data_IF_533921820918
#
_entry.id   IF_533921820918
#
_cell.length_a   1.000
_cell.length_b   1.000
_cell.length_c   1.000
_cell.angle_alpha   90.00
_cell.angle_beta   90.00
_cell.angle_gamma   90.00
#
_symmetry.space_group_name_H-M   'P 1'
#
loop_
_entity.id
_entity.type
_entity.pdbx_description
1 polymer ?
#
# COMPACT_ATOMS: atom_id res chain seq x y z
N UNK A 1 -25.47 21.27 -12.89
CA UNK A 1 -26.67 21.44 -12.79
C UNK A 1 -27.52 20.70 -14.12
N UNK A 2 -26.48 21.10 -15.52
CA UNK A 2 -27.25 20.43 -16.82
C UNK A 2 -27.40 19.02 -17.21
N UNK A 3 -26.46 18.12 -16.22
CA UNK A 3 -26.86 17.24 -16.81
C UNK A 3 -28.21 16.13 -16.31
N UNK A 4 -28.59 16.45 -14.84
CA UNK A 4 -30.43 16.24 -14.62
C UNK A 4 -31.44 16.37 -15.56
N UNK A 5 -30.83 17.24 -17.00
CA UNK A 5 -32.17 17.71 -18.29
C UNK A 5 -32.27 16.77 -18.84
N UNK A 6 -30.90 16.60 -19.54
CA UNK A 6 -30.82 15.10 -20.22
C UNK A 6 -31.51 14.17 -20.15
N UNK A 7 -31.09 13.13 -18.88
CA UNK A 7 -31.93 11.71 -18.32
C UNK A 7 -33.48 11.80 -18.49
N UNK A 8 -33.84 13.08 -17.76
CA UNK A 8 -35.20 13.48 -17.88
C UNK A 8 -36.02 13.56 -18.91
N UNK A 9 -35.21 14.47 -19.75
CA UNK A 9 -35.98 14.40 -20.91
C UNK A 9 -36.15 12.81 -22.17
N UNK A 10 -34.94 12.10 -22.00
CA UNK A 10 -35.05 10.94 -22.69
C UNK A 10 -35.76 9.59 -21.79
N UNK A 11 -36.16 9.67 -20.29
CA UNK A 11 -37.20 8.76 -20.02
C UNK A 11 -38.78 9.07 -20.52
N UNK A 12 -39.09 10.74 -20.20
CA UNK A 12 -40.23 10.86 -20.64
C UNK A 12 -40.47 10.53 -22.24
N UNK A 13 -39.58 10.73 -23.21
CA UNK A 13 -39.86 10.18 -24.62
C UNK A 13 -40.12 8.81 -24.64
N UNK A 14 -39.35 7.88 -24.24
CA UNK A 14 -39.89 6.69 -24.03
C UNK A 14 -41.03 6.44 -23.46
N UNK A 15 -41.64 7.01 -22.37
CA UNK A 15 -42.78 6.93 -21.40
C UNK A 15 -43.74 6.94 -22.65
N UNK A 16 -44.00 8.26 -23.69
CA UNK A 16 -44.80 8.77 -24.36
C UNK A 16 -44.58 7.59 -25.75
N UNK A 17 -43.66 7.14 -25.93
CA UNK A 17 -44.09 6.03 -27.21
C UNK A 17 -44.70 4.81 -27.18
N UNK A 18 -44.60 4.50 -25.66
CA UNK A 18 -45.00 3.32 -25.10
C UNK A 18 -46.68 3.71 -24.55
N UNK A 19 -46.95 4.53 -24.43
CA UNK A 19 -47.93 5.58 -23.85
C UNK A 19 -48.95 5.11 -25.50
N UNK A 20 -48.20 6.11 -26.63
CA UNK A 20 -48.58 6.09 -28.06
C UNK A 20 -49.18 4.56 -28.73
N UNK A 21 -48.14 3.68 -28.66
CA UNK A 21 -48.61 2.11 -28.48
C UNK A 21 -49.28 1.42 -28.16
N UNK A 22 -49.60 1.77 -27.04
CA UNK A 22 -50.91 1.94 -26.72
C UNK A 22 -52.12 1.54 -27.03
N UNK A 23 -52.40 2.50 -27.31
CA UNK A 23 -53.71 3.49 -28.13
C UNK A 23 -53.79 3.33 -29.27
N UNK A 24 -52.46 3.23 -30.06
CA UNK A 24 -52.50 2.28 -31.39
C UNK A 24 -52.87 0.99 -31.69
N UNK A 25 -52.51 -0.02 -30.75
CA UNK A 25 -53.21 -1.00 -30.88
C UNK A 25 -54.94 -1.72 -30.59
N UNK A 26 -55.10 -0.48 -29.86
CA UNK A 26 -56.74 -0.19 -29.45
C UNK A 26 -57.40 -0.52 -30.58
N UNK A 27 -56.81 0.71 -31.39
CA UNK A 27 -57.66 1.43 -32.11
C UNK A 27 -57.93 0.05 -33.83
N UNK A 28 -56.66 -0.62 -33.89
CA UNK A 28 -56.56 -1.51 -34.96
C UNK A 28 -57.58 -2.78 -35.21
N UNK A 29 -57.83 -2.99 -34.02
CA UNK A 29 -58.74 -4.50 -33.65
C UNK A 29 -60.12 -4.62 -33.40
N UNK A 30 -60.48 -3.71 -34.61
CA UNK A 30 -62.26 -3.52 -35.18
C UNK A 30 -62.26 -4.75 -36.66
N UNK A 31 -62.90 -5.89 -36.31
CA UNK A 31 -63.18 -7.02 -36.89
C UNK A 31 -63.92 -6.19 -38.62
N UNK A 32 -64.41 -6.08 -39.58
CA UNK A 32 -64.97 -5.57 -40.77
C UNK A 32 -64.88 -7.13 -41.33
N UNK A 33 -66.04 -7.61 -41.67
CA UNK A 33 -66.08 -8.63 -42.61
C UNK A 33 -65.79 -8.27 -44.20
N UNK A 34 -65.30 -8.94 -44.69
CA UNK A 34 -65.36 -9.57 -46.02
C UNK A 34 -65.61 -8.44 -47.26
N UNK A 35 -64.38 -8.43 -48.29
CA UNK A 35 -64.49 -8.49 -49.56
C UNK A 35 -63.33 -7.33 -50.33
N UNK A 36 -62.86 -8.77 -51.24
CA UNK A 36 -61.53 -8.56 -52.06
C UNK A 36 -60.14 -8.69 -51.35
N UNK A 37 -59.38 -9.56 -52.10
CA UNK A 37 -58.06 -10.23 -51.82
C UNK A 37 -57.17 -9.06 -51.79
N UNK A 38 -57.46 -7.77 -52.56
CA UNK A 38 -56.57 -6.98 -52.45
C UNK A 38 -56.44 -5.95 -51.41
N UNK A 39 -57.27 -6.05 -50.10
CA UNK A 39 -57.57 -4.94 -49.24
C UNK A 39 -56.33 -5.98 -48.24
N UNK A 40 -56.07 -7.73 -47.83
CA UNK A 40 -55.39 -8.12 -47.35
C UNK A 40 -54.03 -7.81 -47.72
N UNK A 41 -53.73 -7.54 -49.02
CA UNK A 41 -52.29 -7.34 -49.50
C UNK A 41 -51.93 -6.27 -48.87
N UNK A 42 -52.71 -4.91 -48.75
CA UNK A 42 -52.54 -3.86 -47.87
C UNK A 42 -52.05 -4.09 -46.46
N UNK A 43 -52.90 -4.22 -46.02
CA UNK A 43 -52.75 -4.72 -44.20
C UNK A 43 -51.34 -5.49 -43.70
N UNK A 44 -50.98 -6.20 -44.81
CA UNK A 44 -49.47 -7.32 -44.41
C UNK A 44 -48.72 -6.15 -44.52
N UNK A 45 -48.41 -5.92 -46.19
CA UNK A 45 -47.63 -4.85 -46.26
C UNK A 45 -47.66 -3.35 -44.65
N UNK A 46 -48.84 -2.92 -44.56
CA UNK A 46 -48.91 -2.19 -43.42
C UNK A 46 -47.80 -2.89 -42.32
N UNK A 47 -48.48 -4.46 -41.99
CA UNK A 47 -47.36 -4.33 -40.54
C UNK A 47 -46.32 -4.82 -40.83
N UNK A 48 -45.63 -5.03 -42.26
CA UNK A 48 -43.95 -5.52 -42.44
C UNK A 48 -43.44 -4.04 -42.23
N UNK A 49 -43.47 -2.89 -42.80
CA UNK A 49 -42.91 -1.45 -42.68
C UNK A 49 -42.92 -0.67 -41.44
N UNK A 50 -44.09 -1.36 -40.89
CA UNK A 50 -44.06 -0.92 -38.97
C UNK A 50 -43.24 -1.62 -38.27
N UNK A 51 -43.01 -2.83 -38.43
CA UNK A 51 -42.18 -4.11 -38.26
C UNK A 51 -40.62 -3.34 -38.14
N UNK A 52 -40.14 -2.90 -39.82
CA UNK A 52 -39.42 -2.64 -40.09
C UNK A 52 -38.60 -1.23 -39.91
N UNK A 53 -39.73 -0.53 -39.41
CA UNK A 53 -39.56 0.99 -38.86
C UNK A 53 -39.26 0.67 -37.34
N UNK A 54 -39.68 -0.43 -36.47
CA UNK A 54 -39.29 -0.22 -35.28
C UNK A 54 -37.97 -1.25 -35.05
N UNK A 55 -37.30 -1.93 -35.62
CA UNK A 55 -36.49 -2.98 -35.63
C UNK A 55 -35.29 -1.51 -36.18
N UNK A 56 -35.47 -1.22 -37.65
CA UNK A 56 -34.75 -0.07 -37.38
C UNK A 56 -34.26 1.62 -36.83
N UNK A 57 -35.33 1.77 -35.80
CA UNK A 57 -35.44 2.93 -34.83
C UNK A 57 -35.20 2.53 -33.34
N UNK A 58 -35.04 0.89 -33.54
CA UNK A 58 -34.20 0.66 -32.05
C UNK A 58 -32.59 0.18 -32.19
N UNK A 59 -32.41 -0.67 -33.68
CA UNK A 59 -30.83 -0.23 -33.68
C UNK A 59 -30.21 1.28 -33.63
N UNK A 60 -30.88 2.38 -34.31
CA UNK A 60 -30.77 3.81 -34.28
C UNK A 60 -30.38 4.26 -32.40
N UNK A 61 -31.28 3.95 -32.12
CA UNK A 61 -31.22 4.08 -30.30
C UNK A 61 -30.07 3.63 -29.51
N UNK A 62 -29.83 2.28 -29.92
CA UNK A 62 -28.70 1.71 -29.27
C UNK A 62 -27.14 1.78 -29.45
N UNK A 63 -27.05 2.53 -30.85
CA UNK A 63 -26.09 3.08 -31.47
C UNK A 63 -25.71 4.14 -30.87
N UNK A 64 -26.97 5.31 -30.91
CA UNK A 64 -27.12 6.34 -30.33
C UNK A 64 -26.31 6.45 -28.80
N UNK A 65 -27.19 5.47 -28.14
CA UNK A 65 -27.13 4.95 -26.79
C UNK A 65 -25.31 4.66 -26.60
N UNK A 66 -25.02 4.01 -27.33
CA UNK A 66 -23.42 3.35 -27.03
C UNK A 66 -22.21 4.67 -27.71
N UNK A 67 -22.86 5.90 -28.42
CA UNK A 67 -22.15 6.69 -28.83
C UNK A 67 -21.73 7.77 -27.79
N UNK A 68 -23.05 7.92 -26.71
CA UNK A 68 -23.50 9.08 -26.17
C UNK A 68 -22.81 8.33 -24.73
N UNK A 69 -22.98 7.54 -24.75
CA UNK A 69 -22.30 6.68 -23.24
C UNK A 69 -20.40 6.61 -23.84
N UNK A 70 -20.23 6.40 -25.15
CA UNK A 70 -18.57 6.82 -25.06
C UNK A 70 -17.94 8.21 -24.87
N UNK A 71 -18.81 8.44 -25.34
CA UNK A 71 -18.76 10.26 -25.09
C UNK A 71 -18.48 11.12 -23.98
N UNK A 72 -19.78 10.61 -23.09
CA UNK A 72 -20.13 11.05 -22.08
C UNK A 72 -19.50 10.29 -20.64
N UNK A 73 -18.83 9.17 -21.04
CA UNK A 73 -17.57 8.75 -20.20
C UNK A 73 -16.20 9.11 -20.37
N UNK A 74 -16.21 9.76 -21.73
CA UNK A 74 -14.24 9.79 -21.88
C UNK A 74 -13.93 11.09 -21.09
N UNK A 75 -14.74 12.39 -20.39
CA UNK A 75 -14.34 13.05 -19.49
C UNK A 75 -13.87 12.59 -18.26
N UNK A 76 -14.82 11.16 -17.75
CA UNK A 76 -14.88 10.61 -16.78
C UNK A 76 -12.88 9.37 -16.92
N UNK A 77 -13.21 9.23 -17.72
CA UNK A 77 -11.80 8.33 -18.19
C UNK A 77 -10.73 9.25 -18.34
N UNK A 78 -10.59 10.29 -18.45
CA UNK A 78 -9.51 11.31 -19.10
C UNK A 78 -9.39 11.49 -16.95
N UNK A 79 -10.33 11.30 -16.54
CA UNK A 79 -9.98 12.40 -14.61
C UNK A 79 -9.45 11.11 -13.56
N UNK A 80 -10.19 10.04 -14.18
CA UNK A 80 -9.19 9.03 -13.57
C UNK A 80 -8.30 8.50 -13.98
N UNK A 81 -7.61 8.24 -15.61
CA UNK A 81 -6.49 8.33 -15.94
C UNK A 81 -5.31 9.23 -15.49
N UNK A 82 -5.65 10.65 -14.96
CA UNK A 82 -4.77 11.50 -14.57
C UNK A 82 -3.92 11.30 -13.64
N UNK A 83 -5.39 10.90 -12.47
CA UNK A 83 -5.72 10.45 -11.00
C UNK A 83 -4.36 9.18 -10.98
N UNK A 84 -4.66 8.22 -12.08
CA UNK A 84 -4.07 7.04 -12.00
C UNK A 84 -2.75 7.47 -12.42
N UNK A 85 -1.96 8.39 -13.08
CA UNK A 85 -0.86 8.70 -13.61
C UNK A 85 0.03 9.37 -12.60
N UNK A 86 -0.77 10.22 -11.60
CA UNK A 86 -0.19 10.72 -10.51
C UNK A 86 0.19 10.27 -9.40
N UNK A 87 -0.41 9.41 -9.19
CA UNK A 87 -0.09 8.22 -7.80
C UNK A 87 0.88 6.75 -8.45
N UNK A 88 0.77 6.98 -9.94
CA UNK A 88 2.08 5.90 -10.32
C UNK A 88 3.01 6.67 -10.41
N UNK A 89 3.44 7.62 -10.71
CA UNK A 89 4.42 8.83 -10.52
C UNK A 89 4.83 9.29 -9.67
N UNK A 90 3.95 9.26 -8.37
CA UNK A 90 4.55 9.24 -6.98
C UNK A 90 5.08 7.94 -6.55
N UNK A 91 5.02 7.25 -6.93
CA UNK A 91 5.45 6.28 -6.63
C UNK A 91 6.81 5.48 -7.01
N UNK A 92 6.74 5.75 -8.88
CA UNK A 92 7.66 5.54 -9.34
C UNK A 92 8.95 6.46 -9.29
N UNK A 93 8.98 7.67 -8.54
CA UNK A 93 9.49 9.17 -8.26
C UNK A 93 10.62 8.52 -6.73
N UNK A 94 9.93 7.48 -6.47
CA UNK A 94 10.47 6.80 -5.24
C UNK A 94 12.33 6.48 -5.62
N UNK A 95 11.92 5.65 -6.69
CA UNK A 95 12.61 4.08 -7.31
C UNK A 95 13.78 4.95 -8.31
N UNK A 96 12.94 5.33 -9.64
CA UNK A 96 13.49 6.06 -10.59
C UNK A 96 15.05 6.40 -9.95
N UNK A 97 16.00 5.98 -10.69
CA UNK A 97 17.72 6.22 -10.91
C UNK A 97 18.16 6.16 -9.66
N UNK A 98 17.81 5.29 -8.68
CA UNK A 98 18.09 5.06 -7.65
C UNK A 98 18.87 4.25 -7.43
N UNK A 99 20.46 4.16 -7.24
CA UNK A 99 21.11 2.55 -6.82
C UNK A 99 20.25 2.18 -5.26
N UNK A 100 21.55 0.89 -4.95
CA UNK A 100 21.03 -0.05 -3.78
C UNK A 100 21.12 0.89 -2.60
N UNK A 101 22.36 1.93 -2.59
CA UNK A 101 22.49 2.40 -1.41
C UNK A 101 21.72 3.85 -1.15
N UNK A 102 21.22 4.52 -2.27
CA UNK A 102 20.77 5.62 -1.94
C UNK A 102 19.03 4.63 -2.02
N UNK A 103 18.63 3.82 -1.93
CA UNK A 103 17.38 3.33 -2.03
C UNK A 103 17.66 2.76 -0.02
N UNK A 104 18.99 2.06 0.56
CA UNK A 104 18.95 2.41 1.69
C UNK A 104 19.10 3.43 2.53
N UNK A 105 19.60 4.38 1.96
CA UNK A 105 19.23 5.75 2.41
C UNK A 105 17.85 5.96 2.71
N UNK A 106 17.30 5.66 1.19
CA UNK A 106 15.56 6.08 1.63
C UNK A 106 14.85 5.70 2.71
N UNK A 107 15.39 4.17 2.86
CA UNK A 107 14.48 3.58 4.22
C UNK A 107 15.26 3.98 5.33
N UNK A 108 16.65 4.97 5.43
CA UNK A 108 17.04 5.09 6.64
C UNK A 108 17.58 4.38 7.69
N UNK A 109 18.35 2.84 7.03
CA UNK A 109 18.75 2.35 7.34
C UNK A 109 19.90 2.49 8.06
N UNK A 110 21.21 3.31 7.63
CA UNK A 110 22.32 3.64 8.45
C UNK A 110 21.58 3.85 10.11
N UNK A 111 20.60 4.65 10.12
CA UNK A 111 19.81 5.32 11.19
C UNK A 111 19.23 4.07 12.20
N UNK A 112 18.95 3.39 11.20
CA UNK A 112 18.17 2.13 11.36
C UNK A 112 19.14 1.18 12.68
N UNK A 113 20.52 1.32 12.18
CA UNK A 113 21.82 -0.01 12.56
C UNK A 113 22.34 0.54 13.52
N UNK A 114 22.30 2.08 13.43
CA UNK A 114 22.62 2.86 14.84
C UNK A 114 22.22 2.99 15.97
N UNK A 115 20.82 3.29 15.99
CA UNK A 115 19.77 3.36 16.90
C UNK A 115 19.44 1.97 17.85
N UNK A 116 19.36 0.51 17.11
CA UNK A 116 19.47 -0.51 17.56
C UNK A 116 21.10 -1.08 17.79
N UNK A 117 22.22 -0.88 17.20
CA UNK A 117 23.16 -0.94 18.16
C UNK A 117 23.67 -0.36 19.23
N UNK A 118 23.46 0.78 19.16
CA UNK A 118 23.33 1.72 20.36
C UNK A 118 22.68 1.25 21.72
N UNK A 119 21.45 0.73 21.17
CA UNK A 119 20.10 0.43 22.16
C UNK A 119 20.69 -0.99 23.00
N UNK A 120 21.38 -1.71 22.31
CA UNK A 120 22.06 -2.90 22.38
C UNK A 120 22.97 -2.72 23.66
N UNK A 121 23.51 -1.70 23.23
CA UNK A 121 25.47 -1.33 24.27
C UNK A 121 24.76 -0.64 25.73
N UNK A 122 23.82 0.63 25.06
CA UNK A 122 23.13 0.67 26.04
C UNK A 122 22.92 -0.10 27.67
N UNK A 123 21.62 -1.04 26.66
CA UNK A 123 21.50 -2.23 27.49
C UNK A 123 22.37 -2.95 28.28
N UNK A 124 22.89 -3.43 27.47
CA UNK A 124 23.93 -4.24 28.08
C UNK A 124 25.47 -3.44 29.05
N UNK A 125 25.38 -1.92 28.86
CA UNK A 125 25.53 -1.13 29.97
C UNK A 125 25.19 -0.89 31.22
N UNK A 126 23.96 -1.06 31.08
CA UNK A 126 23.00 -0.74 32.34
C UNK A 126 22.59 -2.38 33.01
N UNK A 127 23.05 -3.15 32.15
CA UNK A 127 22.77 -4.97 32.85
C UNK A 127 24.45 -4.96 33.70
N UNK A 128 25.30 -5.01 32.86
CA UNK A 128 26.63 -5.07 33.56
C UNK A 128 27.28 -3.95 34.82
N UNK A 129 26.92 -2.63 34.47
CA UNK A 129 27.54 -1.66 34.85
C UNK A 129 27.01 -0.12 35.57
N UNK A 130 25.84 -1.13 35.37
CA UNK A 130 24.51 0.39 36.16
C UNK A 130 24.42 1.45 35.63
N UNK A 131 25.03 1.27 34.14
CA UNK A 131 24.85 2.88 33.88
C UNK A 131 23.96 3.49 33.84
N UNK A 132 23.74 4.74 33.88
CA UNK A 132 22.38 5.40 33.75
C UNK A 132 22.69 6.48 32.32
N UNK A 133 21.67 6.08 31.77
CA UNK A 133 21.60 6.25 30.31
C UNK A 133 20.45 7.12 30.13
N UNK A 134 21.18 8.85 29.50
CA UNK A 134 20.13 9.52 28.93
C UNK A 134 19.17 9.58 27.63
N UNK A 135 18.10 8.65 27.60
CA UNK A 135 17.57 8.37 26.43
C UNK A 135 16.93 9.11 25.49
N UNK A 136 16.64 10.33 26.29
CA UNK A 136 16.74 11.36 25.37
C UNK A 136 17.51 11.92 24.91
N UNK A 137 18.78 12.03 24.89
CA UNK A 137 19.75 12.23 23.79
C UNK A 137 20.65 11.28 22.79
N UNK A 138 19.90 9.80 22.72
CA UNK A 138 20.44 8.81 22.38
C UNK A 138 19.57 8.79 21.03
N UNK A 139 20.48 8.14 19.99
CA UNK A 139 19.46 7.65 18.14
C UNK A 139 18.26 6.94 18.38
N UNK A 140 18.02 6.04 19.61
CA UNK A 140 16.86 5.10 19.36
C UNK A 140 15.97 6.08 20.45
N UNK A 141 16.26 7.17 20.87
CA UNK A 141 15.01 7.70 21.81
C UNK A 141 13.63 8.47 20.87
N UNK A 142 12.33 8.77 21.62
CA UNK A 142 11.07 8.58 20.99
C UNK A 142 11.22 9.75 20.06
N UNK A 143 11.93 10.48 19.86
CA UNK A 143 11.94 12.07 18.94
C UNK A 143 12.43 11.28 17.75
N UNK A 144 13.51 10.43 17.64
CA UNK A 144 13.91 9.93 16.85
C UNK A 144 13.18 8.58 16.24
N UNK A 145 13.27 7.79 16.98
CA UNK A 145 11.99 6.39 16.63
C UNK A 145 10.66 6.22 17.58
N UNK A 146 9.80 7.30 16.51
CA UNK A 146 8.24 7.36 17.67
C UNK A 146 7.64 5.97 17.45
N UNK A 147 8.28 5.03 16.52
CA UNK A 147 7.71 3.43 16.47
C UNK A 147 8.59 2.41 17.12
N UNK A 148 7.87 1.10 17.22
CA UNK A 148 9.45 -0.15 17.63
C UNK A 148 8.59 -1.28 17.23
N UNK A 149 9.18 -2.05 16.64
CA UNK A 149 8.79 -3.39 16.53
C UNK A 149 9.27 -4.32 17.86
N UNK A 150 8.08 -4.81 18.81
CA UNK A 150 8.19 -5.52 19.59
C UNK A 150 7.90 -6.84 19.30
N UNK A 151 8.70 -8.22 19.44
CA UNK A 151 8.88 -9.49 19.66
C UNK A 151 7.61 -10.59 20.14
N UNK A 152 7.12 -10.71 20.47
CA UNK A 152 5.65 -11.48 21.27
C UNK A 152 6.48 -12.82 22.01
N UNK A 153 7.66 -12.86 21.04
CA UNK A 153 8.82 -14.45 21.78
C UNK A 153 9.45 -14.02 22.58
N UNK A 154 9.56 -12.58 22.93
CA UNK A 154 10.28 -12.37 24.27
C UNK A 154 9.67 -12.96 25.38
N UNK A 155 8.65 -13.88 25.45
CA UNK A 155 8.09 -14.77 26.33
C UNK A 155 7.86 -14.15 28.09
N UNK A 156 8.16 -13.01 28.16
CA UNK A 156 7.57 -12.37 29.87
C UNK A 156 6.30 -11.56 29.14
N UNK A 157 5.71 -12.28 29.63
CA UNK A 157 4.42 -11.96 29.74
C UNK A 157 3.68 -10.61 29.79
N UNK A 158 2.29 -10.57 28.90
CA UNK A 158 1.82 -9.43 28.87
C UNK A 158 2.21 -8.62 29.64
N UNK A 159 2.13 -7.11 29.39
CA UNK A 159 2.79 -6.10 30.73
C UNK A 159 0.97 -6.32 31.17
N UNK A 160 0.65 -6.65 32.08
CA UNK A 160 -0.34 -6.49 32.80
C UNK A 160 -0.66 -5.31 32.75
N UNK A 161 -2.03 -4.73 31.68
CA UNK A 161 -2.39 -3.01 31.52
C UNK A 161 -2.54 -2.36 32.99
N UNK A 162 -2.14 -1.43 33.35
CA UNK A 162 -1.60 -1.17 34.48
C UNK A 162 -2.97 -1.07 35.66
N UNK A 163 -2.36 -1.79 36.84
CA UNK A 163 -2.76 -1.73 38.13
C UNK A 163 -1.75 -0.43 38.28
N UNK A 164 -2.48 0.03 39.28
CA UNK A 164 -1.15 1.40 39.89
C UNK A 164 0.11 0.56 40.58
N UNK A 165 1.09 0.32 39.73
CA UNK A 165 2.06 -0.37 40.47
C UNK A 165 2.62 0.44 41.27
N UNK A 166 3.08 0.84 42.50
CA UNK A 166 4.23 1.54 42.96
C UNK A 166 5.10 1.57 42.43
N UNK A 167 5.84 3.04 42.60
CA UNK A 167 7.40 3.04 41.81
C UNK A 167 8.06 2.30 42.44
N UNK A 168 7.92 1.62 43.59
CA UNK A 168 8.89 0.44 44.10
C UNK A 168 8.48 -0.75 43.66
N UNK A 169 7.27 -1.59 42.99
CA UNK A 169 6.94 -2.04 41.90
C UNK A 169 7.78 -2.55 41.30
N UNK A 170 7.90 -1.25 40.51
CA UNK A 170 8.76 -0.99 38.86
C UNK A 170 10.06 -1.12 39.32
N UNK A 171 10.45 -0.58 40.82
CA UNK A 171 12.12 -0.42 40.31
C UNK A 171 12.52 -1.70 40.91
N UNK A 172 11.40 -2.43 42.07
CA UNK A 172 12.10 -4.12 42.14
C UNK A 172 11.95 -5.06 40.94
N UNK A 173 11.33 -4.76 39.91
CA UNK A 173 10.70 -5.44 38.67
C UNK A 173 11.83 -5.05 37.27
N UNK A 174 12.28 -3.99 37.47
CA UNK A 174 13.46 -3.79 36.94
C UNK A 174 14.66 -3.91 37.32
N UNK A 175 15.00 -4.59 38.64
CA UNK A 175 16.58 -4.83 39.17
C UNK A 175 16.02 -6.37 39.07
N UNK A 176 15.37 -7.25 39.55
CA UNK A 176 14.74 -8.39 38.82
C UNK A 176 14.92 -8.73 37.66
N UNK A 177 14.73 -8.15 36.62
CA UNK A 177 14.95 -8.46 35.20
C UNK A 177 16.60 -8.33 35.04
N UNK A 178 17.52 -6.99 35.25
CA UNK A 178 18.42 -6.79 35.16
C UNK A 178 19.18 -7.84 35.82
N UNK A 179 19.19 -8.48 37.07
CA UNK A 179 19.59 -9.67 37.78
C UNK A 179 19.53 -10.55 36.56
N UNK A 180 18.19 -11.08 36.24
CA UNK A 180 17.78 -12.54 35.25
C UNK A 180 19.20 -12.03 33.83
N UNK A 181 18.89 -10.94 33.54
CA UNK A 181 19.64 -10.88 32.33
C UNK A 181 20.83 -11.17 32.27
N UNK A 182 22.00 -10.37 33.52
CA UNK A 182 22.91 -10.64 33.72
C UNK A 182 23.52 -12.09 33.48
N UNK A 183 22.77 -12.60 34.31
CA UNK A 183 22.70 -14.40 34.60
C UNK A 183 22.87 -15.18 33.84
N UNK A 184 21.63 -14.53 32.23
CA UNK A 184 21.36 -15.19 31.83
C UNK A 184 21.92 -14.73 30.01
N UNK A 185 23.03 -13.67 29.83
CA UNK A 185 23.00 -13.24 28.89
C UNK A 185 23.44 -13.83 27.36
N UNK A 186 24.18 -15.17 27.96
CA UNK A 186 24.24 -16.06 26.89
C UNK A 186 22.94 -16.13 25.85
N UNK A 187 22.31 -16.09 26.46
CA UNK A 187 20.57 -16.85 26.36
C UNK A 187 20.05 -14.90 25.65
N UNK A 188 20.67 -14.08 25.65
CA UNK A 188 19.74 -12.70 25.20
C UNK A 188 19.20 -13.04 24.02
N UNK A 189 17.71 -12.40 23.99
CA UNK A 189 17.19 -11.75 22.74
C UNK A 189 16.39 -10.65 22.82
N UNK A 190 16.14 -9.74 21.38
CA UNK A 190 16.36 -8.94 21.24
C UNK A 190 14.61 -8.75 21.06
N UNK A 191 13.93 -7.84 22.02
CA UNK A 191 12.81 -8.18 22.40
C UNK A 191 12.22 -6.71 21.30
N UNK A 192 12.98 -5.61 21.24
CA UNK A 192 12.23 -4.12 20.78
C UNK A 192 13.73 -3.98 19.36
N UNK A 193 12.81 -3.36 18.36
CA UNK A 193 13.70 -3.20 17.53
C UNK A 193 13.33 -1.81 17.40
N UNK A 194 13.99 -0.76 17.62
CA UNK A 194 13.39 0.55 17.38
C UNK A 194 13.62 1.29 15.39
N UNK A 195 12.52 1.74 15.44
CA UNK A 195 12.60 2.36 13.78
C UNK A 195 12.47 4.12 13.66
N UNK A 196 13.75 4.20 12.99
CA UNK A 196 13.83 5.92 12.63
C UNK A 196 12.71 6.62 12.38
N UNK A 197 12.02 7.55 12.61
CA UNK A 197 11.21 8.38 11.76
C UNK A 197 10.77 7.91 10.51
N UNK A 198 11.88 8.16 9.93
CA UNK A 198 12.15 8.53 7.87
C UNK A 198 12.01 6.84 7.71
N UNK A 199 12.43 6.14 8.29
CA UNK A 199 11.85 4.45 7.68
C UNK A 199 10.24 4.25 7.78
N UNK A 200 9.91 4.69 9.16
CA UNK A 200 8.24 4.36 9.19
C UNK A 200 7.49 5.34 8.50
N UNK A 201 7.81 6.45 7.83
CA UNK A 201 7.42 7.29 6.80
C UNK A 201 7.39 6.65 5.66
N UNK A 202 8.34 6.21 4.93
CA UNK A 202 8.87 5.82 3.99
C UNK A 202 8.14 3.99 3.58
N UNK A 203 8.12 3.65 4.53
CA UNK A 203 6.98 2.06 4.49
C UNK A 203 5.39 2.44 4.20
N UNK A 204 5.33 3.60 5.62
CA UNK A 204 3.52 3.95 5.72
C UNK A 204 3.21 4.48 4.19
N UNK A 205 4.28 4.92 3.68
CA UNK A 205 3.90 5.89 2.16
C UNK A 205 3.54 4.71 1.21
N UNK A 206 4.25 3.90 1.26
CA UNK A 206 4.17 2.54 0.38
C UNK A 206 2.69 1.86 0.58
N UNK A 207 2.87 1.46 2.45
CA UNK A 207 1.70 0.84 2.33
C UNK A 207 0.36 1.49 1.59
N UNK A 208 0.02 2.87 2.13
CA UNK A 208 -0.65 3.95 1.62
C UNK A 208 -0.78 3.03 -0.27
N UNK A 209 0.29 3.34 -0.70
CA UNK A 209 0.02 3.09 -2.09
C UNK A 209 -0.14 1.78 -2.41
N UNK A 210 0.35 0.53 -1.86
CA UNK A 210 -0.78 -0.80 -2.24
C UNK A 210 -2.06 -0.24 -1.88
N UNK A 211 -3.04 0.18 -1.05
CA UNK A 211 -4.05 0.39 -0.80
C UNK A 211 -4.87 1.02 -1.83
N UNK A 212 -3.97 1.88 -2.40
CA UNK A 212 -4.36 2.60 -3.61
C UNK A 212 -5.52 1.78 -5.34
N UNK A 213 -6.88 1.95 -5.00
CA UNK A 213 -7.57 1.18 -6.28
C UNK A 213 -6.86 2.12 -7.60
N UNK A 214 -6.76 3.03 -7.60
CA UNK A 214 -6.07 3.73 -9.09
C UNK A 214 -5.05 3.14 -9.54
N UNK A 215 -3.88 2.29 -8.80
CA UNK A 215 -2.53 1.76 -8.81
C UNK A 215 -3.14 0.05 -10.19
N UNK A 216 -2.22 0.02 -10.95
CA UNK A 216 -2.25 -1.28 -11.54
C UNK A 216 -2.46 -2.06 -10.73
N UNK A 217 -2.78 -3.45 -10.63
CA UNK A 217 -2.91 -4.62 -9.44
C UNK A 217 -1.32 -4.98 -9.68
N UNK A 218 -0.54 -5.00 -10.73
CA UNK A 218 0.77 -5.46 -10.97
C UNK A 218 1.80 -4.25 -10.17
N UNK A 219 1.47 -2.83 -10.45
CA UNK A 219 2.24 -2.24 -9.36
C UNK A 219 2.03 -2.35 -8.03
N UNK A 220 1.31 -2.61 -7.75
CA UNK A 220 1.09 -3.32 -6.39
C UNK A 220 1.89 -4.32 -5.84
N UNK A 221 1.34 -5.61 -6.56
CA UNK A 221 2.26 -6.90 -6.60
C UNK A 221 4.06 -6.18 -6.14
N UNK A 222 4.41 -5.30 -7.38
CA UNK A 222 5.79 -5.30 -7.39
C UNK A 222 6.05 -4.28 -6.03
N UNK A 223 5.16 -3.58 -5.77
CA UNK A 223 5.40 -2.62 -4.23
C UNK A 223 5.47 -3.68 -2.85
N UNK A 224 4.45 -4.76 -2.69
CA UNK A 224 4.61 -5.46 -1.82
C UNK A 224 5.85 -6.06 -1.80
N UNK A 225 6.48 -7.01 -3.04
CA UNK A 225 7.83 -7.39 -2.83
C UNK A 225 8.78 -6.51 -2.10
N UNK A 226 8.64 -5.37 -3.11
CA UNK A 226 9.75 -4.25 -1.88
C UNK A 226 9.55 -4.14 -0.60
N UNK A 227 8.24 -3.98 -0.07
CA UNK A 227 7.83 -3.96 1.25
C UNK A 227 8.34 -5.47 1.88
N UNK A 228 8.39 -6.58 1.42
CA UNK A 228 8.53 -7.68 2.02
C UNK A 228 9.89 -7.97 2.04
N UNK A 229 11.07 -7.34 0.91
CA UNK A 229 12.36 -7.23 1.04
C UNK A 229 12.77 -6.30 2.23
N UNK A 230 12.04 -5.43 2.83
CA UNK A 230 12.58 -4.09 3.72
C UNK A 230 12.22 -5.26 4.92
N UNK A 231 10.65 -5.94 4.87
CA UNK A 231 10.69 -6.17 5.80
C UNK A 231 11.21 -7.55 6.38
N UNK A 232 11.75 -8.19 5.20
CA UNK A 232 12.77 -9.51 5.70
C UNK A 232 14.51 -8.93 6.37
N UNK A 233 14.56 -7.56 6.00
CA UNK A 233 15.62 -6.89 6.12
C UNK A 233 15.54 -6.29 7.67
N UNK A 234 14.50 -5.84 8.00
CA UNK A 234 14.43 -5.45 9.86
C UNK A 234 14.29 -6.24 10.33
N UNK A 235 13.66 -8.03 9.54
CA UNK A 235 13.85 -9.42 10.62
C UNK A 235 15.10 -9.99 10.58
N UNK A 236 15.82 -9.55 9.92
CA UNK A 236 17.47 -10.21 10.08
C UNK A 236 18.03 -9.37 10.70
N UNK A 237 18.11 -8.16 11.49
CA UNK A 237 18.26 -7.01 12.49
C UNK A 237 18.30 -7.83 13.64
N UNK A 238 16.62 -8.20 14.12
CA UNK A 238 17.24 -9.08 15.30
C UNK A 238 18.02 -10.03 15.89
N UNK A 239 18.53 -10.86 14.49
CA UNK A 239 19.09 -12.04 14.70
C UNK A 239 20.44 -11.31 14.57
N UNK A 240 21.20 -10.62 14.00
CA UNK A 240 22.21 -10.21 14.35
C UNK A 240 22.21 -9.56 15.46
N UNK A 241 21.43 -8.56 16.43
CA UNK A 241 21.33 -7.97 17.08
C UNK A 241 21.72 -8.89 18.11
N UNK A 242 20.87 -10.09 18.44
CA UNK A 242 21.11 -11.22 19.45
C UNK A 242 22.75 -11.92 19.18
N UNK A 243 23.06 -12.07 17.87
CA UNK A 243 24.30 -12.43 17.84
C UNK A 243 25.59 -11.61 18.16
N UNK A 244 25.29 -10.71 18.49
CA UNK A 244 26.39 -9.58 18.76
C UNK A 244 26.41 -9.28 20.12
N UNK A 245 24.97 -9.49 21.30
CA UNK A 245 25.10 -9.53 22.37
C UNK A 245 25.89 -10.50 22.79
N UNK A 246 25.64 -11.66 22.34
CA UNK A 246 26.55 -12.86 22.85
C UNK A 246 28.17 -12.77 23.12
N UNK A 247 28.25 -11.34 22.22
CA UNK A 247 29.94 -11.43 22.20
C UNK A 247 30.54 -10.28 22.84
N UNK A 248 29.29 -9.43 23.14
CA UNK A 248 29.81 -8.14 24.50
C UNK A 248 30.19 -8.62 25.73
N UNK A 249 30.27 -9.65 26.23
CA UNK A 249 30.70 -10.12 27.49
C UNK A 249 32.44 -10.34 27.44
N UNK A 250 32.36 -11.00 26.48
CA UNK A 250 33.91 -11.35 25.91
C UNK A 250 34.49 -9.92 25.66
N UNK A 251 34.00 -8.87 24.46
CA UNK A 251 34.27 -7.73 23.78
C UNK A 251 34.67 -6.67 24.65
N UNK A 252 34.05 -6.38 25.63
CA UNK A 252 33.94 -5.54 26.59
C UNK A 252 33.89 -5.94 28.13
N UNK A 253 34.40 -5.93 28.81
CA UNK A 253 34.27 -6.76 29.88
C UNK A 253 34.21 -5.98 31.09
N UNK A 254 34.46 -4.81 30.27
CA UNK A 254 34.68 -3.14 31.61
C UNK A 254 33.83 -2.52 30.69
N UNK A 255 33.17 -1.04 31.60
CA UNK A 255 32.77 -0.23 30.92
C UNK A 255 33.59 1.01 30.19
N UNK A 256 34.82 1.04 30.36
CA UNK A 256 35.68 1.65 30.15
C UNK A 256 35.82 1.22 28.14
N UNK A 257 36.05 0.12 28.34
CA UNK A 257 36.22 -0.80 27.26
C UNK A 257 34.80 -0.25 26.11
N UNK A 258 33.67 -0.87 26.74
CA UNK A 258 32.45 -0.58 26.07
C UNK A 258 32.85 0.90 25.23
N UNK A 259 33.21 1.60 25.84
CA UNK A 259 33.43 3.14 25.29
C UNK A 259 33.58 3.28 23.88
N UNK A 260 34.45 2.11 23.61
CA UNK A 260 35.30 1.55 22.32
C UNK A 260 33.92 1.18 21.28
N UNK A 261 32.80 0.93 21.38
CA UNK A 261 31.94 0.23 20.67
C UNK A 261 31.00 1.02 19.79
N UNK A 262 31.37 0.63 18.06
CA UNK A 262 31.29 0.85 17.68
C UNK A 262 29.85 0.13 16.57
N UNK A 263 29.23 0.57 16.21
CA UNK A 263 27.95 0.17 14.88
C UNK A 263 28.53 -0.11 14.00
N UNK A 264 29.70 -0.52 14.25
CA UNK A 264 30.48 -0.99 12.71
C UNK A 264 30.36 -2.50 12.27
N UNK A 265 30.43 -3.08 13.79
CA UNK A 265 30.40 -4.87 13.20
C UNK A 265 28.48 -5.14 13.47
N UNK A 266 27.89 -4.14 13.57
CA UNK A 266 26.26 -4.69 13.33
C UNK A 266 26.22 -4.36 12.09
N UNK A 267 26.42 -3.13 11.60
CA UNK A 267 26.70 -2.65 10.13
C UNK A 267 26.98 -3.35 8.99
N UNK A 268 28.37 -4.21 9.41
CA UNK A 268 28.84 -4.95 8.19
C UNK A 268 27.68 -6.48 8.28
N UNK A 269 27.80 -7.07 9.09
CA UNK A 269 27.00 -8.29 9.07
C UNK A 269 25.19 -8.10 8.85
N UNK A 270 25.10 -6.59 8.91
CA UNK A 270 23.95 -6.64 8.32
C UNK A 270 24.00 -6.41 6.67
N UNK A 271 24.64 -5.54 6.48
CA UNK A 271 25.01 -5.58 5.13
C UNK A 271 25.49 -7.04 4.28
N UNK A 272 25.83 -8.04 4.96
CA UNK A 272 26.34 -9.39 4.06
C UNK A 272 25.02 -10.04 4.34
N UNK A 273 24.17 -9.48 4.76
CA UNK A 273 22.96 -10.69 5.33
C UNK A 273 21.52 -9.51 4.73
N UNK A 274 22.67 -8.62 3.89
CA UNK A 274 21.43 -7.85 3.37
C UNK A 274 20.50 -7.81 2.37
N UNK A 275 19.39 -7.79 1.75
CA UNK A 275 18.51 -8.47 0.77
C UNK A 275 18.41 -7.29 -0.24
N UNK A 276 18.99 -7.37 -1.15
CA UNK A 276 18.31 -5.92 -2.10
C UNK A 276 17.09 -5.95 -2.78
N UNK A 277 16.95 -4.86 -2.95
CA UNK A 277 15.98 -4.06 -3.10
C UNK A 277 15.59 -3.38 -4.76
N UNK A 278 16.81 -3.17 -4.80
CA UNK A 278 17.30 -2.42 -6.34
C UNK A 278 16.48 -3.63 -7.46
N UNK A 279 16.19 -4.29 -7.31
CA UNK A 279 16.20 -5.55 -8.42
C UNK A 279 14.45 -5.54 -8.59
N UNK A 280 13.90 -5.14 -7.39
CA UNK A 280 12.54 -5.44 -7.41
C UNK A 280 12.00 -3.89 -7.59
N UNK A 281 12.62 -2.75 -7.53
CA UNK A 281 12.68 -1.32 -7.83
C UNK A 281 12.79 -1.06 -9.12
N UNK A 282 13.67 -2.11 -9.66
CA UNK A 282 13.56 -1.89 -11.56
C UNK A 282 12.41 -2.28 -12.41
N UNK A 283 12.45 -3.39 -11.69
CA UNK A 283 10.93 -4.44 -11.91
C UNK A 283 9.35 -3.52 -12.14
N UNK A 284 9.60 -2.56 -11.15
CA UNK A 284 8.55 -1.41 -10.91
C UNK A 284 8.56 -0.75 -11.79
N UNK A 285 9.82 0.05 -11.81
CA UNK A 285 10.02 1.39 -12.85
C UNK A 285 9.47 0.85 -14.29
N UNK A 286 10.32 -0.68 -14.52
CA UNK A 286 10.24 -0.93 -16.11
C UNK A 286 8.67 -1.41 -16.48
N UNK A 287 8.08 -1.74 -15.26
CA UNK A 287 6.57 -2.13 -15.16
C UNK A 287 5.87 -1.12 -15.57
N UNK A 288 6.03 0.30 -15.22
CA UNK A 288 5.25 1.29 -15.18
C UNK A 288 5.68 2.14 -16.93
N UNK A 289 6.90 2.14 -16.92
CA UNK A 289 7.75 2.72 -18.27
C UNK A 289 7.03 1.96 -19.19
N UNK A 290 6.71 0.40 -19.28
CA UNK A 290 5.55 -0.14 -20.66
C UNK A 290 4.04 -0.31 -20.73
N UNK A 291 3.82 0.12 -19.20
CA UNK A 291 2.45 0.05 -19.23
C UNK A 291 1.96 1.33 -19.48
N UNK A 292 2.46 2.17 -19.56
CA UNK A 292 2.11 4.24 -19.74
C UNK A 292 2.89 4.44 -21.15
N UNK A 293 3.60 3.38 -21.73
CA UNK A 293 4.30 3.98 -22.95
C UNK A 293 4.95 5.04 -23.13
N UNK A 294 5.84 5.20 -21.84
CA UNK A 294 6.47 6.38 -21.66
C UNK A 294 7.91 6.41 -22.57
N UNK A 295 8.06 6.04 -23.38
CA UNK A 295 9.50 5.88 -24.39
C UNK A 295 9.09 5.53 -25.80
N UNK A 296 7.74 5.42 -26.04
CA UNK A 296 7.01 5.35 -27.36
C UNK A 296 6.74 6.64 -27.87
N UNK A 297 6.74 7.65 -26.80
CA UNK A 297 6.16 8.85 -26.97
C UNK A 297 7.27 9.56 -27.52
N UNK A 298 8.79 9.56 -27.45
CA UNK A 298 9.92 10.17 -28.18
C UNK A 298 10.53 9.69 -29.26
N UNK A 299 9.67 8.71 -29.44
CA UNK A 299 10.44 8.21 -31.47
C UNK A 299 8.66 8.55 -32.37
N UNK A 300 9.22 9.82 -32.66
CA UNK A 300 9.14 10.27 -33.93
C UNK A 300 10.04 10.53 -34.73
#
# INVERSE_FOLDING_TARGET
>A
MKTKRVLVVAGTTAIALLAMHSSLWAAAVSPQPTGGDEKDWIDITQIIIQCAFWICLSVVTVKTYRSASRTLLQPLRTEVFKEQLAAAKQLVSMFIGKDEIELRELFAYNEFIVANAVSLADSYANCFFNTKVDEGKRPYSSAKCASGLVLPSAGWELIDTPRKSSPDDVRKKVESRRKFLKENWQEYKQEQIHLPNAYAKTVGRLQKMTENPLLPTECIRLTKEILDAVHDNKTKMFKILEAEARRLPELFPSADDLGSFTPYSVANKFAAEYKDIKPKADALVAFFRSHYKTDSLWEV
#
